data_IF_155079440047
#
_entry.id   IF_155079440047
#
_cell.length_a   1.000
_cell.length_b   1.000
_cell.length_c   1.000
_cell.angle_alpha   90.00
_cell.angle_beta   90.00
_cell.angle_gamma   90.00
#
_symmetry.space_group_name_H-M   'P 1'
#
loop_
_entity.id
_entity.type
_entity.pdbx_description
1 polymer ?
#
# COMPACT_ATOMS: atom_id res chain seq x y z
N UNK A 1 -6.78 25.68 26.46
CA UNK A 1 -6.42 26.86 25.10
C UNK A 1 -7.41 25.22 24.06
N UNK A 2 -8.29 26.31 23.71
CA UNK A 2 -8.96 25.83 22.23
C UNK A 2 -8.27 25.62 20.66
N UNK A 3 -8.10 24.77 20.47
CA UNK A 3 -7.22 24.22 19.25
C UNK A 3 -8.13 25.15 18.15
N UNK A 4 -7.46 26.11 17.73
CA UNK A 4 -7.77 26.62 16.37
C UNK A 4 -7.79 25.88 14.93
N UNK A 5 -9.07 25.46 14.63
CA UNK A 5 -9.17 24.37 13.19
C UNK A 5 -9.30 25.86 12.23
N UNK A 6 -8.09 24.92 11.45
CA UNK A 6 -8.80 25.73 10.21
C UNK A 6 -9.47 25.06 8.94
N UNK A 7 -10.23 25.24 8.16
CA UNK A 7 -10.78 25.12 6.97
C UNK A 7 -9.83 24.79 6.10
N UNK A 8 -9.96 23.47 5.19
CA UNK A 8 -8.83 22.85 4.39
C UNK A 8 -9.96 22.24 3.08
N UNK A 9 -9.85 22.55 1.93
CA UNK A 9 -10.80 21.38 0.72
C UNK A 9 -9.52 19.87 0.71
N UNK A 10 -10.27 18.69 0.25
CA UNK A 10 -9.44 18.27 -0.35
C UNK A 10 -10.17 17.15 -1.26
N UNK A 11 -10.10 16.72 -2.67
CA UNK A 11 -10.93 16.74 -3.32
C UNK A 11 -12.18 17.54 -3.34
N UNK A 12 -13.27 17.29 -3.22
CA UNK A 12 -14.42 18.25 -2.85
C UNK A 12 -15.34 17.97 -1.05
N UNK A 13 -14.20 17.57 -0.58
CA UNK A 13 -14.75 17.66 0.77
C UNK A 13 -13.83 18.30 1.22
N UNK A 14 -14.70 19.18 2.44
CA UNK A 14 -14.73 20.88 3.33
C UNK A 14 -13.68 19.78 4.68
N UNK A 15 -12.56 19.43 5.01
CA UNK A 15 -11.92 19.47 6.29
C UNK A 15 -11.28 20.79 7.58
N UNK A 16 -12.27 20.31 8.55
CA UNK A 16 -12.18 20.74 9.74
C UNK A 16 -10.29 20.72 10.33
N UNK A 17 -9.30 21.12 10.28
CA UNK A 17 -7.58 20.54 10.37
C UNK A 17 -6.96 21.69 11.73
N UNK A 18 -6.51 21.05 12.56
CA UNK A 18 -5.28 21.37 13.52
C UNK A 18 -4.73 22.53 12.61
N UNK A 19 -4.72 23.62 13.01
CA UNK A 19 -3.85 24.96 12.44
C UNK A 19 -2.37 24.47 12.28
N UNK A 20 -1.96 24.10 13.52
CA UNK A 20 -0.28 23.51 13.64
C UNK A 20 -0.20 22.02 12.78
N UNK A 21 -1.02 21.71 12.28
CA UNK A 21 -1.08 20.09 11.16
C UNK A 21 -0.36 20.73 10.01
N UNK A 22 -0.61 21.97 9.40
CA UNK A 22 -0.43 22.96 8.44
C UNK A 22 0.69 23.38 8.07
N UNK A 23 1.72 23.66 9.81
CA UNK A 23 2.73 24.24 9.63
C UNK A 23 3.77 23.20 10.13
N UNK A 24 3.67 22.25 10.46
CA UNK A 24 4.86 21.05 11.69
C UNK A 24 4.90 20.62 10.74
N UNK A 25 6.44 20.14 10.58
CA UNK A 25 6.99 19.29 9.50
C UNK A 25 6.26 17.55 10.26
N UNK A 26 6.01 17.44 11.79
CA UNK A 26 6.10 16.44 12.01
C UNK A 26 4.57 16.91 13.28
N UNK A 27 3.08 16.77 12.41
CA UNK A 27 1.70 17.15 12.46
C UNK A 27 1.81 16.68 14.32
N UNK A 28 0.96 17.21 15.09
CA UNK A 28 0.98 16.93 16.60
C UNK A 28 -0.53 15.85 16.51
N UNK A 29 0.28 15.65 17.62
CA UNK A 29 -1.25 14.33 17.83
C UNK A 29 -2.43 15.06 18.49
N UNK A 30 -2.23 16.07 19.37
CA UNK A 30 -2.98 16.90 20.03
C UNK A 30 -3.60 18.39 19.39
N UNK A 31 -4.80 18.65 19.15
CA UNK A 31 -6.23 17.48 19.75
C UNK A 31 -6.20 16.42 18.64
N UNK A 32 -5.79 16.43 17.94
CA UNK A 32 -6.14 15.24 16.51
C UNK A 32 -5.02 15.22 16.19
N UNK A 33 -4.73 14.18 15.04
CA UNK A 33 -3.52 13.86 14.41
C UNK A 33 -3.92 14.24 12.94
N UNK A 34 -3.67 15.23 12.22
CA UNK A 34 -3.53 15.09 10.79
C UNK A 34 -2.34 15.38 10.30
N UNK A 35 -2.28 15.08 8.62
CA UNK A 35 -1.21 14.84 8.09
C UNK A 35 -1.69 15.08 6.44
N UNK A 36 -1.27 16.93 5.94
CA UNK A 36 -1.75 16.77 4.82
C UNK A 36 -0.59 16.63 4.04
N UNK A 37 0.39 15.74 4.17
CA UNK A 37 1.19 14.84 3.02
C UNK A 37 0.54 13.61 2.63
N UNK A 38 -0.21 12.92 3.34
CA UNK A 38 -1.26 12.22 3.23
C UNK A 38 -2.27 12.15 2.06
N UNK A 39 -2.89 13.41 1.81
CA UNK A 39 -3.44 13.66 0.55
C UNK A 39 -3.50 12.96 -0.49
N UNK A 40 -2.63 12.94 -1.08
CA UNK A 40 -2.10 12.07 -2.37
C UNK A 40 -2.55 10.69 -1.85
N UNK A 41 -2.44 10.15 -0.67
CA UNK A 41 -2.71 8.40 -0.34
C UNK A 41 -4.22 8.40 -0.43
N UNK A 42 -5.07 9.50 0.14
CA UNK A 42 -6.33 9.45 0.43
C UNK A 42 -6.99 9.68 -1.29
N UNK A 43 -6.17 10.36 -2.10
CA UNK A 43 -6.53 10.62 -3.66
C UNK A 43 -6.65 8.81 -3.84
N UNK A 44 -5.61 8.22 -3.85
CA UNK A 44 -5.10 7.32 -4.38
C UNK A 44 -6.52 5.98 -3.85
N UNK A 45 -6.64 6.26 -2.24
CA UNK A 45 -8.06 5.38 -1.36
C UNK A 45 -9.44 5.96 -2.29
N UNK A 46 -9.72 6.74 -2.80
CA UNK A 46 -11.06 7.39 -3.31
C UNK A 46 -11.23 6.56 -4.85
N UNK A 47 -9.70 6.57 -5.15
CA UNK A 47 -10.16 6.20 -6.65
C UNK A 47 -10.29 5.05 -6.61
N UNK A 48 -9.48 4.22 -5.58
CA UNK A 48 -9.15 2.26 -5.87
C UNK A 48 -10.61 2.03 -5.02
N UNK A 49 -11.34 2.33 -4.10
CA UNK A 49 -12.96 2.17 -3.54
C UNK A 49 -13.58 2.29 -4.47
N UNK A 50 -14.32 3.82 -5.40
CA UNK A 50 -15.01 3.72 -6.38
C UNK A 50 -14.65 2.71 -7.47
N UNK A 51 -13.44 2.46 -7.77
CA UNK A 51 -13.47 1.66 -8.94
C UNK A 51 -13.98 -0.22 -8.26
N UNK A 52 -13.40 -0.44 -7.57
CA UNK A 52 -14.07 -1.48 -6.16
C UNK A 52 -15.46 -1.58 -6.51
N UNK A 53 -16.17 -0.26 -5.97
CA UNK A 53 -17.29 -0.25 -6.12
C UNK A 53 -18.40 -0.66 -7.41
N UNK A 54 -17.64 -0.27 -8.17
CA UNK A 54 -18.39 -0.29 -9.44
C UNK A 54 -18.64 -1.80 -9.80
N UNK A 55 -17.90 -3.32 -9.44
CA UNK A 55 -18.13 -4.23 -9.80
C UNK A 55 -18.32 -4.97 -8.44
N UNK A 56 -18.59 -4.33 -6.82
CA UNK A 56 -18.81 -5.49 -5.57
C UNK A 56 -20.58 -4.91 -5.61
N UNK A 57 -21.51 -6.14 -5.73
CA UNK A 57 -22.92 -6.44 -5.61
C UNK A 57 -23.32 -7.09 -4.26
N UNK A 58 -22.62 -6.59 -2.98
CA UNK A 58 -23.06 -7.16 -1.60
C UNK A 58 -23.63 -5.13 -1.16
N UNK A 59 -23.25 -5.23 -0.08
CA UNK A 59 -24.27 -4.19 0.91
C UNK A 59 -22.76 -3.22 0.85
N UNK A 60 -22.74 -1.83 0.64
CA UNK A 60 -21.61 -1.11 0.43
C UNK A 60 -21.26 -0.42 1.48
N UNK A 61 -21.03 -0.85 2.44
CA UNK A 61 -20.58 -0.35 3.68
C UNK A 61 -18.81 -0.25 3.65
N UNK A 62 -18.64 1.21 4.41
CA UNK A 62 -17.31 1.64 4.39
C UNK A 62 -16.64 1.79 5.96
N UNK A 63 -15.72 0.56 6.46
CA UNK A 63 -15.30 0.59 8.31
C UNK A 63 -14.51 1.68 7.77
N UNK A 64 -13.88 2.73 9.00
CA UNK A 64 -12.82 3.58 8.86
C UNK A 64 -11.87 2.86 10.19
N UNK A 65 -11.21 2.33 10.67
CA UNK A 65 -11.09 1.65 12.11
C UNK A 65 -10.38 2.53 13.11
N UNK A 66 -9.40 3.32 12.07
CA UNK A 66 -8.49 4.31 12.58
C UNK A 66 -8.71 5.86 12.42
N UNK A 67 -9.88 6.27 12.36
CA UNK A 67 -10.44 7.53 11.25
C UNK A 67 -9.49 9.01 11.24
N UNK A 68 -8.59 8.85 12.65
CA UNK A 68 -8.90 10.35 13.28
C UNK A 68 -9.66 11.58 12.94
N UNK A 69 -9.52 12.55 12.33
CA UNK A 69 -10.73 13.48 12.52
C UNK A 69 -11.14 13.18 10.96
N UNK A 70 -11.05 11.90 10.54
CA UNK A 70 -12.30 11.34 9.41
C UNK A 70 -12.00 11.79 8.11
N UNK A 71 -10.95 12.37 7.74
CA UNK A 71 -10.39 12.95 6.57
C UNK A 71 -10.56 11.66 5.24
N UNK A 72 -10.03 10.61 5.74
CA UNK A 72 -10.96 9.68 4.71
C UNK A 72 -11.95 8.93 4.50
N UNK A 73 -13.05 8.06 5.53
CA UNK A 73 -13.97 8.07 5.80
C UNK A 73 -15.32 9.18 5.44
N UNK A 74 -14.87 10.29 5.71
CA UNK A 74 -15.76 11.50 4.97
C UNK A 74 -15.93 12.12 3.90
N UNK A 75 -14.39 11.98 3.25
CA UNK A 75 -14.59 12.01 1.68
C UNK A 75 -15.01 10.89 1.20
N UNK A 76 -15.07 9.46 1.62
CA UNK A 76 -15.77 8.47 0.76
C UNK A 76 -16.92 8.53 1.17
N UNK A 77 -17.47 9.20 2.02
CA UNK A 77 -19.15 9.51 2.29
C UNK A 77 -19.74 10.25 1.15
N UNK A 78 -18.68 11.46 1.08
CA UNK A 78 -18.97 12.71 0.65
C UNK A 78 -18.71 12.45 -1.44
N UNK A 79 -17.71 11.88 -1.80
CA UNK A 79 -17.20 11.76 -2.92
C UNK A 79 -17.98 10.25 -3.69
N UNK A 80 -18.50 9.31 -2.74
CA UNK A 80 -18.64 8.07 -3.52
C UNK A 80 -20.28 7.94 -3.00
N UNK A 81 -21.27 8.08 -4.11
CA UNK A 81 -22.57 8.07 -3.60
C UNK A 81 -22.95 6.39 -3.54
N UNK A 82 -22.50 5.45 -4.10
CA UNK A 82 -22.53 4.45 -4.06
C UNK A 82 -22.49 3.93 -2.55
N UNK A 83 -21.64 4.28 -1.77
CA UNK A 83 -21.42 3.91 -0.52
C UNK A 83 -22.42 4.12 0.77
N UNK A 84 -23.33 2.85 0.91
CA UNK A 84 -24.65 3.62 1.75
C UNK A 84 -24.34 3.79 2.94
N UNK A 85 -23.22 3.24 3.69
CA UNK A 85 -23.02 3.69 4.96
C UNK A 85 -21.71 3.64 5.22
N UNK A 86 -20.64 4.75 6.42
CA UNK A 86 -19.43 4.91 6.94
C UNK A 86 -19.38 4.47 8.29
N UNK A 87 -19.02 3.96 8.95
CA UNK A 87 -18.64 3.85 10.03
C UNK A 87 -17.05 4.39 9.98
N UNK A 88 -17.00 5.50 11.28
CA UNK A 88 -15.86 6.34 11.87
C UNK A 88 -15.39 6.16 12.69
N UNK A 89 -14.20 5.21 12.89
CA UNK A 89 -13.85 4.74 14.04
C UNK A 89 -13.05 5.63 14.44
N UNK A 90 -12.42 5.88 15.75
CA UNK A 90 -11.43 6.33 16.18
C UNK A 90 -11.30 6.50 18.17
N UNK A 91 -10.44 6.27 19.08
CA UNK A 91 -10.07 6.01 20.25
C UNK A 91 -10.20 7.25 21.15
N UNK A 92 -9.87 8.19 20.17
CA UNK A 92 -9.79 9.80 20.75
C UNK A 92 -11.02 10.49 20.37
N UNK A 93 -11.89 11.01 21.33
CA UNK A 93 -12.83 11.23 20.92
C UNK A 93 -13.01 12.89 20.60
N UNK A 94 -11.99 13.46 20.76
CA UNK A 94 -11.71 14.80 20.26
C UNK A 94 -11.07 14.72 19.02
N UNK A 95 -10.76 13.64 18.04
CA UNK A 95 -10.57 13.28 16.93
C UNK A 95 -12.20 13.16 16.35
N UNK A 96 -12.95 12.11 16.79
CA UNK A 96 -14.39 11.66 16.37
C UNK A 96 -15.05 13.56 16.70
N UNK A 97 -15.19 14.42 17.80
CA UNK A 97 -15.81 15.54 17.42
C UNK A 97 -15.63 16.42 16.27
N UNK A 98 -14.16 16.30 15.61
CA UNK A 98 -13.77 16.92 14.67
C UNK A 98 -14.29 16.33 13.52
N UNK A 99 -14.46 15.59 13.37
CA UNK A 99 -14.87 14.52 12.05
C UNK A 99 -16.12 14.18 12.18
N UNK A 100 -17.05 14.50 13.20
CA UNK A 100 -18.88 15.20 13.40
C UNK A 100 -18.67 16.44 12.50
N UNK A 101 -17.71 17.57 13.08
CA UNK A 101 -18.04 18.60 12.54
C UNK A 101 -17.75 18.87 11.21
N UNK A 102 -16.78 18.12 10.46
CA UNK A 102 -16.70 17.62 9.18
C UNK A 102 -17.76 17.48 8.51
N UNK A 103 -18.53 16.02 8.63
CA UNK A 103 -19.75 15.60 8.29
C UNK A 103 -20.76 16.50 8.36
N UNK A 104 -21.29 17.34 9.53
CA UNK A 104 -21.94 18.08 9.18
C UNK A 104 -21.61 19.61 8.10
N UNK A 105 -20.59 20.16 8.20
CA UNK A 105 -20.22 21.17 7.38
C UNK A 105 -20.24 20.43 5.48
N UNK A 106 -20.08 19.37 5.69
CA UNK A 106 -20.02 19.02 3.95
C UNK A 106 -21.66 18.31 4.09
N UNK A 107 -22.98 18.10 4.56
CA UNK A 107 -24.15 17.49 4.69
C UNK A 107 -24.10 16.08 4.46
N UNK A 108 -23.28 15.25 5.39
CA UNK A 108 -22.72 14.28 4.93
C UNK A 108 -24.06 13.29 6.54
N UNK A 109 -24.81 12.70 6.03
CA UNK A 109 -25.69 11.92 6.96
C UNK A 109 -25.26 10.66 7.09
N UNK A 110 -24.61 9.71 6.34
CA UNK A 110 -24.37 8.22 6.08
C UNK A 110 -23.34 7.96 7.11
N UNK A 111 -22.90 8.74 8.42
CA UNK A 111 -21.89 8.86 9.19
C UNK A 111 -22.37 8.21 10.22
N UNK A 112 -21.59 7.08 10.70
CA UNK A 112 -21.84 6.48 11.82
C UNK A 112 -20.35 6.72 12.77
N UNK A 113 -20.79 6.98 13.56
CA UNK A 113 -19.05 7.22 14.74
C UNK A 113 -19.33 6.50 16.14
N UNK A 114 -18.48 5.96 16.17
CA UNK A 114 -18.03 5.13 17.26
C UNK A 114 -16.49 5.12 18.22
N UNK A 115 -16.01 5.44 19.45
CA UNK A 115 -15.62 5.31 20.16
C UNK A 115 -14.76 4.14 20.19
N UNK A 116 -14.56 2.90 20.23
CA UNK A 116 -13.82 1.64 20.33
C UNK A 116 -12.13 1.08 19.92
N UNK A 117 -11.86 0.29 20.45
CA UNK A 117 -10.45 0.30 20.03
C UNK A 117 -10.64 -0.38 18.70
N UNK A 118 -9.72 -0.10 17.69
CA UNK A 118 -10.00 -0.45 16.44
C UNK A 118 -10.19 -1.89 16.30
N UNK A 119 -9.46 -3.26 17.35
CA UNK A 119 -9.88 -4.36 16.76
C UNK A 119 -11.21 -5.16 17.78
N UNK A 120 -11.64 -4.45 18.72
CA UNK A 120 -13.14 -4.20 18.87
C UNK A 120 -13.92 -3.98 18.19
N UNK A 121 -13.73 -2.55 17.89
CA UNK A 121 -14.83 -2.15 16.81
C UNK A 121 -14.67 -2.86 15.25
N UNK A 122 -13.63 -3.10 14.57
CA UNK A 122 -13.78 -4.50 13.52
C UNK A 122 -14.82 -5.80 13.61
N UNK A 123 -14.17 -6.20 14.85
CA UNK A 123 -14.37 -7.65 15.79
C UNK A 123 -16.25 -7.65 15.93
N UNK A 124 -16.72 -6.39 16.26
CA UNK A 124 -18.35 -5.78 16.01
C UNK A 124 -18.64 -5.56 14.88
N UNK A 125 -18.27 -6.17 14.24
CA UNK A 125 -18.32 -5.97 11.96
C UNK A 125 -18.33 -7.49 11.72
N UNK A 126 -17.38 -8.74 12.87
CA UNK A 126 -17.14 -9.72 12.14
C UNK A 126 -18.45 -10.44 11.14
N UNK A 127 -19.61 -10.11 11.91
CA UNK A 127 -20.80 -11.01 11.45
C UNK A 127 -21.35 -10.36 10.25
N UNK A 128 -22.19 -11.75 9.77
CA UNK A 128 -22.46 -11.56 8.46
C UNK A 128 -23.47 -10.31 7.94
N UNK A 129 -24.16 -9.90 8.93
CA UNK A 129 -24.77 -8.33 8.44
C UNK A 129 -24.38 -6.89 8.79
N UNK A 130 -22.79 -7.41 9.48
CA UNK A 130 -22.11 -5.98 9.68
C UNK A 130 -20.75 -6.19 9.23
N UNK A 131 -20.02 -6.46 8.15
CA UNK A 131 -19.03 -7.05 7.55
C UNK A 131 -18.60 -5.90 6.43
N UNK A 132 -17.57 -5.12 6.02
CA UNK A 132 -17.38 -3.74 5.26
C UNK A 132 -17.55 -4.65 3.98
N UNK A 133 -17.80 -3.67 3.29
CA UNK A 133 -17.21 -4.27 1.46
C UNK A 133 -16.53 -3.63 1.60
N UNK A 134 -15.76 -2.64 2.07
CA UNK A 134 -14.18 -1.63 2.28
C UNK A 134 -14.00 -1.58 3.62
N UNK A 135 -13.03 -2.66 4.19
CA UNK A 135 -12.31 -2.14 5.45
C UNK A 135 -10.46 -1.27 5.29
N UNK A 136 -10.51 -0.02 5.96
CA UNK A 136 -9.27 0.42 6.20
C UNK A 136 -8.31 0.76 7.38
N UNK A 137 -7.84 0.50 6.87
CA UNK A 137 -6.68 0.27 8.33
C UNK A 137 -5.86 0.83 8.54
N UNK A 138 -5.16 2.26 9.00
CA UNK A 138 -4.59 3.25 8.72
C UNK A 138 -3.83 3.41 10.26
N UNK A 139 -2.85 2.72 10.92
CA UNK A 139 -2.19 3.06 11.83
C UNK A 139 -1.39 3.90 11.86
N UNK A 140 -0.74 4.36 13.17
CA UNK A 140 1.04 4.51 13.38
C UNK A 140 1.42 3.44 13.03
N UNK A 141 2.61 3.44 12.61
CA UNK A 141 3.63 2.25 12.42
C UNK A 141 3.17 1.01 11.96
N UNK A 142 3.13 0.05 12.48
CA UNK A 142 2.63 -1.81 12.06
C UNK A 142 1.27 -1.40 11.83
N UNK A 143 0.61 -1.81 11.11
CA UNK A 143 -1.12 -3.03 11.16
C UNK A 143 -0.38 -4.09 11.30
N UNK A 144 -0.30 -4.80 11.47
CA UNK A 144 0.30 -6.63 11.81
C UNK A 144 -0.20 -6.63 12.73
N UNK A 145 -1.01 -5.96 14.24
CA UNK A 145 -1.61 -6.17 15.05
C UNK A 145 -3.35 -6.33 14.74
N UNK A 146 -3.74 -5.49 13.72
CA UNK A 146 -4.99 -5.67 13.45
C UNK A 146 -5.64 -6.30 11.85
N UNK A 147 -4.44 -6.90 11.32
CA UNK A 147 -4.98 -7.53 10.22
C UNK A 147 -5.73 -8.90 10.25
N UNK A 148 -5.66 -9.59 11.82
CA UNK A 148 -6.75 -10.74 11.78
C UNK A 148 -8.49 -9.88 11.92
N UNK A 149 -8.06 -8.86 12.90
CA UNK A 149 -9.85 -8.33 12.77
C UNK A 149 -10.60 -8.37 11.68
N UNK A 150 -9.81 -7.14 11.25
CA UNK A 150 -9.54 -6.62 9.70
C UNK A 150 -10.05 -7.37 8.68
N UNK A 151 -9.13 -8.81 8.47
CA UNK A 151 -9.47 -10.07 7.27
C UNK A 151 -10.97 -10.20 7.81
N UNK A 152 -11.27 -10.53 9.33
CA UNK A 152 -12.81 -11.11 9.67
C UNK A 152 -13.88 -10.01 9.62
N UNK A 153 -13.47 -8.92 9.46
CA UNK A 153 -14.44 -7.42 9.24
C UNK A 153 -14.70 -7.21 7.79
N UNK A 154 -13.84 -7.64 6.58
CA UNK A 154 -13.75 -7.74 5.17
C UNK A 154 -15.14 -9.08 4.88
N UNK A 155 -15.79 -8.15 4.22
CA UNK A 155 -17.05 -9.20 3.39
C UNK A 155 -16.34 -10.06 2.22
N UNK A 156 -16.86 -10.87 1.79
CA UNK A 156 -16.40 -12.31 0.80
C UNK A 156 -16.12 -11.28 -0.08
N UNK A 157 -15.40 -11.13 -1.01
CA UNK A 157 -15.26 -10.41 -2.21
C UNK A 157 -15.05 -8.85 -1.99
N UNK A 158 -15.20 -8.57 -0.35
CA UNK A 158 -14.55 -6.91 0.04
C UNK A 158 -13.15 -6.80 -0.39
N UNK A 159 -13.05 -5.17 -0.24
CA UNK A 159 -11.65 -4.94 -0.33
C UNK A 159 -11.08 -4.23 1.20
N UNK A 160 -9.66 -5.07 1.18
CA UNK A 160 -9.04 -5.11 2.46
C UNK A 160 -7.97 -3.61 2.12
N UNK A 161 -7.80 -2.55 2.54
CA UNK A 161 -7.06 -1.56 2.52
C UNK A 161 -5.97 -1.68 3.98
N UNK A 162 -4.31 -1.85 3.75
CA UNK A 162 -3.55 -1.81 4.97
C UNK A 162 -2.87 -0.32 4.77
N UNK A 163 -2.32 0.49 5.22
CA UNK A 163 -1.12 1.22 5.98
C UNK A 163 -0.25 0.40 7.06
N UNK A 164 1.24 0.71 6.66
CA UNK A 164 2.08 1.12 6.95
C UNK A 164 2.84 2.32 6.99
N UNK A 165 3.15 2.54 8.31
CA UNK A 165 4.43 3.66 8.53
C UNK A 165 5.67 3.63 9.35
N UNK A 166 6.23 2.17 9.89
CA UNK A 166 7.30 1.69 9.75
C UNK A 166 8.42 1.33 9.10
N UNK A 167 8.58 2.38 8.16
CA UNK A 167 9.77 2.67 7.44
C UNK A 167 10.97 1.55 7.93
N UNK A 168 11.77 2.15 8.91
CA UNK A 168 12.68 1.78 9.33
C UNK A 168 13.32 0.49 9.50
N UNK A 169 11.50 -0.38 10.13
CA UNK A 169 11.63 -1.64 10.47
C UNK A 169 11.30 -2.46 9.05
N UNK A 170 10.77 -1.58 7.97
CA UNK A 170 10.60 -2.74 6.49
C UNK A 170 11.85 -2.17 6.25
N UNK A 171 12.67 -1.33 5.76
CA UNK A 171 14.04 -1.45 5.53
C UNK A 171 15.31 -1.84 5.41
N UNK A 172 14.99 -3.11 7.41
CA UNK A 172 16.28 -3.86 7.56
C UNK A 172 17.12 -2.94 8.12
N UNK A 173 16.45 -2.06 9.10
CA UNK A 173 17.71 -1.58 10.19
C UNK A 173 17.09 -2.20 11.28
N UNK A 174 16.23 -2.73 11.35
CA UNK A 174 15.72 -3.85 12.49
C UNK A 174 14.97 -4.82 12.29
N UNK A 175 16.21 -5.91 11.53
CA UNK A 175 15.56 -7.25 11.15
C UNK A 175 14.54 -8.09 11.87
N UNK A 176 15.44 -7.82 13.88
CA UNK A 176 14.34 -8.54 14.46
C UNK A 176 13.00 -7.87 14.66
N UNK A 177 13.04 -7.11 14.51
CA UNK A 177 11.42 -6.02 15.20
C UNK A 177 10.71 -6.37 13.45
N UNK A 178 11.36 -6.30 12.14
CA UNK A 178 10.87 -6.89 11.08
C UNK A 178 10.03 -8.75 10.93
N UNK A 179 11.11 -9.28 11.60
CA UNK A 179 10.61 -10.74 12.06
C UNK A 179 9.45 -10.74 12.79
N UNK A 180 9.42 -9.87 14.13
CA UNK A 180 8.34 -10.22 14.80
C UNK A 180 6.79 -9.61 14.20
N UNK A 181 6.92 -8.55 13.86
CA UNK A 181 5.98 -7.51 13.22
C UNK A 181 5.75 -8.74 12.08
N UNK A 182 5.88 -8.74 10.94
CA UNK A 182 5.87 -9.28 9.82
C UNK A 182 5.95 -10.54 9.37
N UNK A 183 6.85 -10.72 9.74
CA UNK A 183 7.31 -12.92 9.98
C UNK A 183 7.63 -13.23 8.88
N UNK A 184 7.93 -11.72 8.62
CA UNK A 184 9.88 -12.17 7.14
C UNK A 184 10.25 -10.84 7.46
N UNK A 185 11.80 -11.21 7.08
CA UNK A 185 13.29 -10.00 7.49
C UNK A 185 12.88 -9.51 6.04
N UNK A 186 13.37 -8.27 6.33
CA UNK A 186 13.77 -7.13 5.31
C UNK A 186 15.27 -6.61 5.15
N UNK A 187 15.82 -6.74 3.94
CA UNK A 187 17.31 -6.59 3.82
C UNK A 187 17.46 -5.07 3.34
N UNK A 188 18.89 -4.89 3.36
CA UNK A 188 19.02 -3.40 2.49
C UNK A 188 19.22 -3.55 1.65
N UNK A 189 18.62 -2.54 0.56
CA UNK A 189 19.02 -3.59 -0.89
C UNK A 189 18.19 -1.86 -1.74
N UNK A 190 18.57 -1.16 -2.70
CA UNK A 190 17.84 -0.41 -3.45
C UNK A 190 16.25 -0.03 -3.75
N UNK A 191 16.17 -1.63 -3.96
CA UNK A 191 14.47 -1.95 -3.88
C UNK A 191 14.05 -2.22 -2.87
N UNK A 192 14.43 -1.91 -0.89
CA UNK A 192 13.54 -1.86 -0.45
C UNK A 192 12.29 -1.15 0.09
N UNK A 193 11.98 -0.23 -1.42
CA UNK A 193 10.23 -0.27 -1.17
C UNK A 193 9.70 -1.24 -1.86
N UNK A 194 9.90 -2.32 -2.64
CA UNK A 194 9.34 -2.93 -2.88
C UNK A 194 9.32 -4.53 -1.81
N UNK A 195 10.29 -4.45 -1.51
CA UNK A 195 10.32 -5.53 -0.34
C UNK A 195 9.35 -5.50 1.04
N UNK A 196 9.20 -4.19 1.02
CA UNK A 196 8.27 -3.56 2.55
C UNK A 196 6.97 -3.92 2.37
N UNK A 197 6.45 -3.41 1.03
CA UNK A 197 5.19 -4.09 0.05
C UNK A 197 5.01 -5.58 0.46
N UNK A 198 5.88 -6.17 -0.34
CA UNK A 198 5.65 -7.62 -0.51
C UNK A 198 5.84 -8.31 1.09
N UNK A 199 6.46 -7.29 1.94
CA UNK A 199 6.50 -7.89 3.41
C UNK A 199 5.36 -8.02 4.16
N UNK A 200 4.34 -6.92 3.56
CA UNK A 200 3.09 -6.20 4.34
C UNK A 200 2.16 -7.16 3.96
N UNK A 201 1.98 -7.90 2.46
CA UNK A 201 1.43 -8.90 1.92
C UNK A 201 1.80 -10.65 2.23
N UNK A 202 2.96 -10.39 2.65
CA UNK A 202 3.21 -11.99 2.91
C UNK A 202 2.52 -12.44 4.19
N UNK A 203 2.84 -11.01 5.11
CA UNK A 203 2.09 -10.95 6.48
C UNK A 203 0.25 -11.26 6.51
N UNK A 204 -0.13 -10.14 5.23
CA UNK A 204 -1.13 -10.67 4.98
C UNK A 204 -1.98 -12.00 4.89
N UNK A 205 -1.00 -12.64 3.81
CA UNK A 205 -1.54 -13.71 3.22
C UNK A 205 -1.06 -15.02 4.38
N UNK A 206 -0.38 -14.85 5.11
CA UNK A 206 -0.13 -15.83 6.50
C UNK A 206 -1.39 -15.92 7.33
N UNK A 207 -1.91 -14.82 7.90
CA UNK A 207 -3.02 -14.25 8.72
C UNK A 207 -4.12 -15.12 7.86
N UNK A 208 -4.34 -14.45 7.04
CA UNK A 208 -5.61 -14.83 5.85
C UNK A 208 -5.76 -16.59 5.86
N UNK A 209 -4.11 -17.11 5.69
CA UNK A 209 -4.67 -18.48 5.60
C UNK A 209 -4.84 -19.17 6.83
N UNK A 210 -4.54 -18.50 7.62
CA UNK A 210 -5.27 -19.30 9.29
C UNK A 210 -6.77 -19.37 9.64
N UNK A 211 -6.97 -18.46 8.35
CA UNK A 211 -8.81 -18.29 8.65
C UNK A 211 -9.19 -18.83 7.56
N UNK A 212 -8.38 -19.76 6.76
CA UNK A 212 -9.22 -20.76 5.36
C UNK A 212 -9.68 -19.02 4.33
N UNK A 213 -9.18 -17.98 4.22
CA UNK A 213 -9.19 -17.16 3.32
C UNK A 213 -7.94 -16.59 2.84
N UNK A 214 -8.37 -16.32 1.39
CA UNK A 214 -7.29 -15.84 0.40
C UNK A 214 -6.94 -14.11 0.57
N UNK A 215 -6.04 -14.08 0.56
CA UNK A 215 -6.08 -12.17 -0.26
C UNK A 215 -5.86 -12.06 -1.97
N UNK A 216 -6.29 -11.25 -2.20
CA UNK A 216 -5.72 -11.21 -3.64
C UNK A 216 -4.97 -9.31 -4.05
N UNK A 217 -3.71 -9.34 -3.88
CA UNK A 217 -3.47 -7.88 -4.47
C UNK A 217 -4.31 -7.15 -5.33
N UNK A 218 -4.79 -6.22 -5.20
CA UNK A 218 -4.96 -5.34 -6.27
C UNK A 218 -4.58 -4.14 -6.53
N UNK A 219 -3.74 -3.31 -6.09
CA UNK A 219 -2.75 -2.49 -5.58
C UNK A 219 -2.15 -1.97 -4.73
N UNK A 220 -0.92 -1.37 -4.93
CA UNK A 220 0.00 -0.74 -4.07
C UNK A 220 0.70 0.51 -4.05
N UNK A 221 0.71 0.76 -3.01
CA UNK A 221 1.22 2.53 -2.86
C UNK A 221 2.83 2.77 -2.27
N UNK A 222 3.46 2.98 -2.89
CA UNK A 222 4.86 3.77 -1.83
C UNK A 222 4.56 5.16 -1.73
N UNK A 223 5.46 5.46 -0.52
CA UNK A 223 6.04 7.35 -0.73
C UNK A 223 6.89 7.12 0.66
N UNK A 224 7.36 8.17 0.57
CA UNK A 224 8.66 8.59 1.56
C UNK A 224 7.94 8.06 2.80
N UNK A 225 6.99 8.23 2.77
CA UNK A 225 6.39 8.60 4.67
C UNK A 225 5.46 7.17 4.63
N UNK A 226 4.94 6.18 3.62
CA UNK A 226 4.24 5.40 4.24
C UNK A 226 4.44 4.02 3.34
N UNK A 227 3.86 2.57 3.14
CA UNK A 227 3.38 1.54 2.19
C UNK A 227 1.71 1.55 2.35
N UNK A 228 1.17 0.92 1.55
CA UNK A 228 -0.31 0.84 1.54
C UNK A 228 -0.45 -0.15 0.48
N UNK A 229 -1.14 -1.11 1.12
CA UNK A 229 -1.99 -2.47 -0.07
C UNK A 229 -3.37 -2.44 -0.14
N UNK A 230 -3.65 -2.31 -0.91
CA UNK A 230 -5.52 -3.37 -1.38
C UNK A 230 -5.33 -4.52 -2.05
N UNK A 231 -6.01 -4.92 -1.12
CA UNK A 231 -6.40 -6.32 -1.24
C UNK A 231 -7.67 -6.88 -1.52
N UNK A 232 -7.95 -7.58 -2.33
CA UNK A 232 -9.39 -8.50 -1.74
C UNK A 232 -9.94 -9.12 -1.16
N UNK A 233 -10.20 -9.40 -0.12
CA UNK A 233 -10.37 -10.95 0.56
C UNK A 233 -11.48 -11.73 0.18
N UNK A 234 -11.05 -13.40 0.06
CA UNK A 234 -11.72 -13.94 -0.97
C UNK A 234 -11.63 -15.17 0.21
N UNK A 235 -13.00 -15.68 1.08
CA UNK A 235 -13.46 -17.12 1.56
C UNK A 235 -13.02 -17.92 0.54
N UNK A 236 -12.15 -18.64 0.46
CA UNK A 236 -11.92 -20.26 -0.57
C UNK A 236 -10.29 -20.74 0.34
N UNK A 237 -10.54 -21.98 0.05
CA UNK A 237 -10.03 -22.70 0.23
C UNK A 237 -8.35 -22.97 -0.57
N UNK A 238 -8.65 -22.87 -1.61
CA UNK A 238 -7.36 -23.24 -3.19
C UNK A 238 -6.71 -21.92 -2.94
N UNK A 239 -5.72 -21.93 -2.42
CA UNK A 239 -5.09 -20.80 -2.85
C UNK A 239 -3.48 -21.20 -2.99
N UNK A 240 -3.22 -20.29 -4.68
CA UNK A 240 -1.60 -20.45 -4.67
C UNK A 240 -0.79 -19.53 -4.03
N UNK A 241 0.06 -20.74 -3.17
CA UNK A 241 1.06 -20.08 -2.29
C UNK A 241 2.03 -19.66 -3.07
N UNK A 242 1.88 -18.13 -3.30
CA UNK A 242 2.65 -17.13 -3.63
C UNK A 242 3.55 -16.68 -2.26
N UNK A 243 3.92 -17.12 -1.76
CA UNK A 243 5.45 -16.94 -0.67
C UNK A 243 6.85 -17.61 -0.90
N UNK A 244 7.42 -16.67 -0.81
CA UNK A 244 9.00 -17.03 -1.36
C UNK A 244 9.82 -16.07 -0.57
N UNK A 245 11.03 -15.79 -0.97
CA UNK A 245 11.86 -15.05 -0.95
C UNK A 245 12.82 -14.02 -2.03
N UNK A 246 13.64 -12.94 -1.69
CA UNK A 246 14.22 -12.59 -2.86
C UNK A 246 15.66 -12.53 -2.40
N UNK A 247 16.49 -13.58 -2.97
CA UNK A 247 18.05 -13.65 -3.08
C UNK A 247 18.50 -12.35 -3.29
N UNK A 248 19.75 -11.84 -2.58
CA UNK A 248 20.24 -11.23 -3.02
C UNK A 248 21.78 -11.03 -2.55
N UNK A 249 22.43 -11.23 -3.87
CA UNK A 249 24.42 -11.05 -3.65
C UNK A 249 24.62 -9.64 -3.73
N UNK A 250 25.38 -9.39 -2.25
CA UNK A 250 25.48 -8.25 -2.54
C UNK A 250 27.08 -7.93 -2.69
N UNK A 251 27.94 -9.34 -3.20
CA UNK A 251 29.19 -8.85 -4.15
C UNK A 251 28.89 -8.56 -5.60
N UNK A 252 28.04 -9.17 -6.41
CA UNK A 252 27.80 -8.95 -7.95
C UNK A 252 26.43 -8.12 -8.02
N UNK A 253 26.22 -8.04 -6.90
CA UNK A 253 24.17 -6.91 -7.29
C UNK A 253 23.06 -8.59 -8.01
N UNK A 254 23.31 -10.06 -8.11
CA UNK A 254 22.47 -10.55 -8.58
C UNK A 254 21.39 -11.04 -7.20
N UNK A 255 20.07 -11.24 -8.19
CA UNK A 255 19.04 -11.06 -7.22
C UNK A 255 17.82 -12.26 -7.98
N UNK A 256 17.15 -12.88 -7.15
CA UNK A 256 16.83 -13.94 -7.60
C UNK A 256 15.01 -14.18 -6.79
N UNK A 257 14.08 -14.27 -7.46
CA UNK A 257 12.74 -14.61 -6.39
C UNK A 257 13.08 -16.53 -6.26
N UNK A 258 12.65 -16.97 -5.38
CA UNK A 258 13.33 -18.47 -4.77
C UNK A 258 12.38 -18.86 -3.43
N UNK A 259 11.81 -19.86 -4.08
CA UNK A 259 10.60 -20.64 -2.77
C UNK A 259 11.53 -21.37 -1.90
N UNK A 260 12.85 -21.61 -2.48
CA UNK A 260 13.63 -22.53 -1.27
C UNK A 260 14.97 -21.66 -1.04
N UNK A 261 15.68 -22.03 0.34
CA UNK A 261 16.62 -20.83 0.04
C UNK A 261 17.99 -22.08 -0.07
N UNK A 262 18.35 -21.01 -1.36
CA UNK A 262 19.93 -21.72 -1.89
C UNK A 262 21.07 -21.12 -0.60
N UNK A 263 22.50 -21.62 -0.83
CA UNK A 263 23.39 -21.39 0.21
C UNK A 263 24.57 -20.40 -1.08
N UNK A 264 24.09 -20.18 -2.03
CA UNK A 264 25.45 -19.55 -2.92
C UNK A 264 24.58 -18.42 -3.88
N UNK A 265 25.40 -17.60 -4.46
CA UNK A 265 24.62 -17.33 -5.66
C UNK A 265 25.25 -17.28 -7.22
N UNK A 266 24.63 -18.05 -8.37
CA UNK A 266 24.23 -18.45 -9.26
C UNK A 266 25.10 -17.69 -10.38
N UNK A 267 25.77 -16.33 -10.26
CA UNK A 267 26.16 -15.82 -10.93
C UNK A 267 27.75 -15.59 -10.47
N UNK A 268 28.12 -15.65 -8.91
CA UNK A 268 29.22 -15.34 -8.68
C UNK A 268 30.09 -16.41 -7.38
N UNK A 269 29.29 -17.60 -6.82
CA UNK A 269 29.29 -18.58 -5.21
C UNK A 269 29.77 -17.73 -4.95
N UNK A 270 29.19 -16.54 -4.17
CA UNK A 270 28.99 -15.69 -3.14
C UNK A 270 28.22 -15.87 -2.41
N UNK A 271 28.11 -15.94 -1.13
CA UNK A 271 26.93 -15.72 -0.16
C UNK A 271 26.45 -14.81 0.03
N UNK A 272 24.45 -14.88 -0.40
CA UNK A 272 23.98 -14.19 -0.41
C UNK A 272 23.06 -13.92 0.47
N UNK A 273 22.22 -12.70 0.55
CA UNK A 273 20.97 -12.31 1.87
C UNK A 273 19.94 -12.32 1.13
N UNK A 274 18.92 -12.66 1.90
CA UNK A 274 17.68 -13.50 1.88
C UNK A 274 16.39 -12.50 2.35
N UNK A 275 15.32 -11.51 1.73
CA UNK A 275 14.23 -10.54 2.12
C UNK A 275 13.38 -12.09 2.26
N UNK A 276 12.29 -12.20 3.41
CA UNK A 276 11.33 -12.96 3.58
C UNK A 276 11.33 -14.15 4.75
N UNK A 277 10.25 -14.72 5.04
CA UNK A 277 9.48 -15.61 3.63
C UNK A 277 8.46 -13.76 3.33
N UNK A 278 8.50 -13.49 2.03
CA UNK A 278 7.82 -12.70 1.48
C UNK A 278 6.71 -12.93 0.27
N UNK A 279 5.57 -11.82 0.18
CA UNK A 279 4.57 -12.14 -1.20
C UNK A 279 5.30 -12.39 -2.68
N UNK A 280 5.83 -13.22 -3.35
CA UNK A 280 6.60 -13.35 -4.42
C UNK A 280 5.27 -13.33 -6.10
N UNK A 281 4.22 -12.96 -5.60
CA UNK A 281 3.34 -13.21 -6.97
C UNK A 281 3.14 -11.39 -7.31
N UNK A 282 2.42 -11.14 -8.35
CA UNK A 282 1.53 -9.81 -8.63
C UNK A 282 1.38 -8.79 -7.80
N UNK A 283 1.78 -7.13 -7.49
CA UNK A 283 1.23 -6.59 -6.64
C UNK A 283 -0.10 -5.93 -7.36
N UNK A 284 -0.80 -6.03 -8.57
CA UNK A 284 -1.11 -5.32 -9.33
C UNK A 284 -2.05 -6.42 -9.79
N UNK A 285 -3.15 -5.70 -10.09
CA UNK A 285 -4.23 -6.05 -11.00
C UNK A 285 -4.60 -5.92 -12.17
N UNK A 286 -4.43 -5.88 -13.10
CA UNK A 286 -4.52 -4.96 -14.26
C UNK A 286 -5.85 -4.68 -14.78
N UNK A 287 -6.68 -5.06 -14.58
CA UNK A 287 -8.30 -4.59 -14.71
C UNK A 287 -9.08 -3.80 -14.14
N UNK A 288 -8.00 -3.93 -12.49
CA UNK A 288 -8.47 -2.94 -11.30
C UNK A 288 -7.88 -1.20 -11.84
N UNK A 289 -6.53 -1.60 -11.92
CA UNK A 289 -5.56 -0.50 -12.82
C UNK A 289 -6.29 0.31 -13.53
N UNK A 290 -6.59 -0.31 -14.63
CA UNK A 290 -7.90 0.49 -16.06
C UNK A 290 -8.88 0.83 -15.25
N UNK A 291 -9.82 0.07 -14.24
CA UNK A 291 -10.76 0.75 -13.71
C UNK A 291 -10.48 1.73 -13.17
N UNK A 292 -9.06 2.09 -12.14
CA UNK A 292 -8.76 3.14 -11.71
C UNK A 292 -8.41 4.38 -12.40
N UNK A 293 -7.74 4.23 -13.87
CA UNK A 293 -7.72 4.87 -14.68
C UNK A 293 -9.32 5.50 -15.15
N UNK A 294 -10.43 4.80 -15.36
CA UNK A 294 -11.65 5.24 -15.95
C UNK A 294 -12.29 6.31 -14.87
N UNK A 295 -12.51 5.77 -13.24
CA UNK A 295 -12.98 6.60 -12.44
C UNK A 295 -12.40 7.45 -12.04
N UNK A 296 -10.33 7.94 -11.85
CA UNK A 296 -9.69 8.87 -11.95
C UNK A 296 -10.31 10.03 -12.79
N UNK A 297 -10.84 10.12 -14.07
CA UNK A 297 -10.89 11.02 -14.38
C UNK A 297 -12.60 11.71 -14.14
N UNK A 298 -13.53 10.85 -13.01
CA UNK A 298 -14.81 11.13 -12.54
C UNK A 298 -14.60 11.93 -11.55
N UNK A 299 -13.33 12.05 -10.62
CA UNK A 299 -13.30 12.49 -9.38
C UNK A 299 -12.15 13.78 -9.52
N UNK A 300 -12.32 14.13 -8.37
CA UNK A 300 -10.97 15.52 -7.90
C UNK A 300 -10.17 14.97 -7.54
N UNK A 301 -9.22 14.74 -7.82
CA UNK A 301 -7.64 14.20 -7.25
C UNK A 301 -6.84 14.66 -7.71
N UNK A 302 -5.56 14.66 -7.24
CA UNK A 302 -4.22 15.13 -7.94
C UNK A 302 -4.13 14.47 -9.18
N UNK A 303 -3.21 15.11 -10.29
CA UNK A 303 -2.99 14.68 -11.29
C UNK A 303 -1.72 13.73 -11.41
N UNK A 304 -0.93 14.07 -10.08
CA UNK A 304 0.17 12.51 -10.15
C UNK A 304 -0.55 11.23 -9.91
N UNK A 305 -2.12 11.26 -9.56
CA UNK A 305 -2.32 9.90 -9.45
C UNK A 305 -2.60 8.75 -10.77
N UNK A 306 -2.81 9.50 -11.71
CA UNK A 306 -2.94 8.95 -13.06
C UNK A 306 -1.57 8.54 -13.79
N UNK A 307 -0.77 9.62 -13.92
CA UNK A 307 0.47 9.08 -13.70
C UNK A 307 1.06 8.12 -13.34
N UNK A 308 0.69 8.05 -11.73
CA UNK A 308 1.62 6.61 -11.35
C UNK A 308 0.55 5.58 -11.68
N UNK A 309 -0.70 5.86 -11.95
CA UNK A 309 -1.38 4.51 -12.34
C UNK A 309 -1.12 3.99 -13.65
N UNK A 310 -0.54 5.00 -14.28
CA UNK A 310 -0.04 4.50 -15.67
C UNK A 310 1.36 4.13 -15.80
N UNK A 311 2.51 4.35 -14.59
CA UNK A 311 3.48 3.79 -14.30
C UNK A 311 3.22 2.23 -14.08
N UNK A 312 2.44 1.79 -12.88
CA UNK A 312 2.14 0.74 -12.53
C UNK A 312 1.21 -0.63 -13.34
N UNK A 313 0.91 0.25 -14.44
CA UNK A 313 0.25 -1.01 -15.89
C UNK A 313 1.41 -1.54 -16.83
N UNK A 314 2.69 -0.38 -16.45
CA UNK A 314 3.63 -1.03 -17.41
C UNK A 314 4.50 -2.03 -16.42
N UNK A 315 4.06 -1.79 -14.86
CA UNK A 315 5.07 -3.04 -14.14
C UNK A 315 4.15 -4.23 -13.64
N UNK A 316 2.97 -4.52 -13.86
CA UNK A 316 1.95 -5.71 -13.94
C UNK A 316 2.41 -6.60 -13.83
N UNK A 317 3.18 -7.36 -14.88
CA UNK A 317 3.91 -8.29 -15.21
C UNK A 317 5.74 -8.30 -14.79
N UNK A 318 6.03 -7.81 -14.62
CA UNK A 318 7.62 -7.64 -14.14
C UNK A 318 7.79 -8.10 -13.02
N UNK A 319 8.84 -8.72 -12.87
CA UNK A 319 9.76 -9.67 -11.96
C UNK A 319 9.61 -8.69 -10.55
N UNK A 320 9.31 -9.55 -9.24
CA UNK A 320 10.27 -9.02 -8.17
C UNK A 320 11.30 -7.94 -7.94
N UNK A 321 11.45 -6.53 -7.30
CA UNK A 321 12.92 -5.92 -7.28
C UNK A 321 12.97 -5.07 -8.51
N UNK A 322 13.68 -4.33 -8.62
CA UNK A 322 14.44 -3.43 -9.57
C UNK A 322 15.88 -2.98 -9.76
N UNK A 323 16.29 -2.61 -10.96
CA UNK A 323 17.92 -1.65 -11.01
C UNK A 323 17.44 -0.19 -10.66
N UNK A 324 18.44 0.16 -10.02
CA UNK A 324 18.59 2.13 -10.39
C UNK A 324 19.97 2.20 -11.31
N UNK A 325 19.59 3.28 -11.33
CA UNK A 325 20.47 3.81 -12.91
C UNK A 325 22.15 3.78 -11.99
N UNK A 326 22.20 4.42 -11.21
CA UNK A 326 23.02 4.63 -10.21
C UNK A 326 24.00 3.33 -9.95
N UNK A 327 22.75 2.52 -8.94
CA UNK A 327 23.54 0.97 -9.39
C UNK A 327 24.26 0.49 -10.66
N UNK A 328 23.76 0.77 -11.52
CA UNK A 328 24.20 0.13 -13.06
C UNK A 328 25.72 0.88 -13.24
N UNK A 329 25.18 2.21 -13.74
CA UNK A 329 26.69 2.92 -13.58
C UNK A 329 27.85 2.88 -12.76
N UNK A 330 27.97 2.59 -11.47
CA UNK A 330 28.72 2.00 -10.71
C UNK A 330 29.25 0.62 -10.36
N UNK A 331 28.37 -0.55 -11.08
CA UNK A 331 28.96 -1.48 -11.11
C UNK A 331 29.90 -1.59 -12.56
N UNK A 332 29.29 -1.00 -13.45
CA UNK A 332 29.77 -0.49 -15.23
C UNK A 332 31.05 0.38 -14.94
N UNK A 333 31.10 0.79 -13.74
CA UNK A 333 32.10 2.25 -13.60
C UNK A 333 31.95 3.08 -14.81
N UNK A 334 31.04 3.52 -15.54
CA UNK A 334 30.52 4.38 -16.44
C UNK A 334 29.40 5.92 -16.10
N UNK A 335 29.49 6.30 -16.67
CA UNK A 335 28.38 7.22 -16.54
C UNK A 335 27.02 6.68 -16.92
N UNK A 336 25.84 6.84 -16.16
CA UNK A 336 24.48 6.54 -16.44
C UNK A 336 24.12 7.02 -17.26
N UNK A 337 23.47 6.11 -17.88
CA UNK A 337 22.88 5.89 -19.40
C UNK A 337 21.00 6.62 -18.91
N UNK A 338 20.22 7.67 -19.49
CA UNK A 338 18.95 7.70 -19.23
C UNK A 338 17.75 6.55 -19.62
N UNK A 339 17.03 6.39 -18.61
CA UNK A 339 16.45 5.61 -18.39
C UNK A 339 15.68 5.59 -19.70
N UNK A 340 15.12 5.88 -20.38
CA UNK A 340 14.38 5.47 -21.40
C UNK A 340 15.78 4.45 -22.30
N UNK A 341 16.61 4.94 -22.51
CA UNK A 341 17.93 4.32 -23.10
C UNK A 341 17.88 2.98 -22.90
N UNK A 342 18.39 3.09 -21.63
CA UNK A 342 18.81 1.40 -21.10
C UNK A 342 17.31 0.36 -21.16
N UNK A 343 16.73 1.16 -20.75
CA UNK A 343 15.07 0.11 -21.13
C UNK A 343 14.48 -0.48 -22.65
N UNK A 344 15.30 0.88 -23.55
CA UNK A 344 15.22 0.77 -25.11
C UNK A 344 16.21 -0.53 -25.37
N UNK A 345 17.47 -0.02 -24.76
CA UNK A 345 18.56 -1.33 -24.97
C UNK A 345 18.46 -2.78 -24.45
N UNK A 346 17.87 -2.44 -23.47
CA UNK A 346 17.69 -3.98 -22.75
C UNK A 346 16.41 -4.84 -23.56
N UNK A 347 15.39 -4.30 -24.12
CA UNK A 347 14.15 -4.28 -24.98
C UNK A 347 15.15 -5.08 -25.84
N UNK A 348 15.27 -4.06 -26.88
CA UNK A 348 15.96 -4.88 -27.83
C UNK A 348 16.81 -5.36 -28.02
N UNK A 349 17.59 -6.25 -26.76
CA UNK A 349 18.54 -7.57 -26.50
C UNK A 349 17.40 -8.84 -26.27
N UNK A 350 16.27 -8.46 -26.35
CA UNK A 350 14.94 -9.72 -26.24
C UNK A 350 14.11 -9.68 -24.56
N UNK A 351 14.85 -8.94 -23.60
CA UNK A 351 14.48 -8.97 -22.57
C UNK A 351 13.19 -7.78 -21.88
N UNK A 352 12.40 -8.30 -21.08
CA UNK A 352 11.02 -7.65 -20.57
C UNK A 352 11.89 -6.28 -19.75
N UNK A 353 11.45 -5.38 -20.11
CA UNK A 353 12.11 -4.36 -19.45
C UNK A 353 10.86 -2.91 -19.40
N UNK A 354 10.93 -2.74 -18.10
CA UNK A 354 9.90 -1.45 -17.92
C UNK A 354 10.19 -0.14 -16.77
N UNK A 355 9.91 0.83 -16.82
CA UNK A 355 10.02 2.13 -15.78
C UNK A 355 9.19 1.49 -14.31
N UNK A 356 9.56 1.57 -12.64
CA UNK A 356 8.89 1.48 -11.69
C UNK A 356 8.13 2.72 -11.31
N UNK A 357 7.18 2.36 -10.64
CA UNK A 357 6.39 3.28 -9.41
C UNK A 357 6.98 3.46 -8.69
N UNK A 358 7.92 2.41 -8.08
CA UNK A 358 8.88 2.46 -6.36
C UNK A 358 10.14 3.00 -6.49
N UNK A 359 10.15 3.63 -7.45
CA UNK A 359 11.84 4.41 -7.87
C UNK A 359 11.73 5.26 -9.18
N UNK A 360 12.09 6.61 -9.00
CA UNK A 360 12.12 7.55 -10.30
C UNK A 360 13.24 7.16 -11.32
N UNK A 361 13.74 6.51 -10.92
CA UNK A 361 15.34 6.48 -11.32
C UNK A 361 15.53 4.95 -11.46
N UNK A 362 14.12 4.48 -11.45
CA UNK A 362 14.70 2.60 -11.68
C UNK A 362 13.75 2.34 -12.71
N UNK A 363 14.08 1.08 -13.11
CA UNK A 363 13.62 0.06 -14.27
C UNK A 363 13.77 -1.84 -13.45
N UNK A 364 12.55 -2.21 -14.04
CA UNK A 364 12.51 -3.76 -13.74
C UNK A 364 12.76 -4.21 -15.55
N UNK A 365 13.55 -5.56 -14.85
CA UNK A 365 13.91 -6.32 -15.94
C UNK A 365 13.60 -8.03 -15.88
N UNK A 366 13.66 -8.50 -16.33
CA UNK A 366 13.91 -10.28 -16.33
C UNK A 366 15.58 -10.37 -16.70
N UNK A 367 15.98 -9.68 -17.22
CA UNK A 367 17.39 -9.80 -17.31
C UNK A 367 18.24 -10.13 -16.12
N UNK A 368 19.25 -10.86 -15.55
CA UNK A 368 20.10 -11.06 -14.80
C UNK A 368 21.20 -9.22 -14.57
N UNK A 369 21.63 -9.13 -13.50
CA UNK A 369 23.03 -7.96 -13.57
C UNK A 369 23.89 -8.19 -14.34
N UNK A 370 24.83 -9.48 -14.82
CA UNK A 370 25.72 -10.16 -15.88
C UNK A 370 25.15 -9.41 -17.19
N UNK A 371 24.02 -9.96 -17.44
CA UNK A 371 23.36 -9.91 -18.75
C UNK A 371 23.58 -8.37 -19.13
N UNK A 372 22.43 -7.33 -17.89
CA UNK A 372 22.11 -5.66 -18.02
C UNK A 372 23.77 -5.30 -18.14
N UNK A 373 24.59 -5.64 -17.53
CA UNK A 373 25.48 -4.97 -17.56
C UNK A 373 26.62 -5.02 -18.76
N UNK A 374 26.43 -6.11 -19.53
CA UNK A 374 26.80 -6.69 -21.08
C UNK A 374 25.79 -5.73 -22.05
N UNK A 375 24.57 -5.52 -21.92
CA UNK A 375 23.62 -4.38 -22.87
C UNK A 375 24.25 -3.38 -22.70
N UNK A 376 23.99 -2.56 -21.33
CA UNK A 376 24.30 -1.03 -20.93
C UNK A 376 25.64 -0.37 -21.62
#
# INVERSE_FOLDING_TARGET
METELVEIVEGNTKLLVPKDSLIDNSPPREPAFFNPRARISRDFSIIAYATFLQTFRGPKVFLDSLAGIGARSIRVANELDAVEKVFVNDVNPKALEIAQKIAKINNVTKCNFSEDEACRFLSSHSRREGRGAIVDIDPFGSPSRYLDCGIRATFHGGLLSVTATDLTVLHGLFPAACRRKYYGTSIRTEYGNEIALRLILGCMNVIAGRLDVTIVPLFVQNNMHYYKVYAKVLVKTDTSNNMGYILHCKKCGNRQVITEVDNSCQVCNSKPEYAGPLWIGSLYNKDFLEGMLLEEKKLQVDKSCKKTIEKCLKEVDMPPSYYTLDEVAHRKRSAPLSLDKIIEKIQKAGFSASITCMNPSAFKTDARIDEILSIV
#
